data_IF_012142213928
#
_entry.id   IF_012142213928
#
_cell.length_a   1.000
_cell.length_b   1.000
_cell.length_c   1.000
_cell.angle_alpha   90.00
_cell.angle_beta   90.00
_cell.angle_gamma   90.00
#
_symmetry.space_group_name_H-M   'P 1'
#
loop_
_entity.id
_entity.type
_entity.pdbx_description
1 polymer ?
#
# COMPACT_ATOMS: atom_id res chain seq x y z
N UNK A 1 29.15 16.12 8.01
CA UNK A 1 28.19 15.22 7.84
C UNK A 1 27.82 15.39 6.85
N UNK A 2 27.10 14.63 5.34
CA UNK A 2 26.45 14.72 3.73
C UNK A 2 24.95 15.68 4.51
N UNK A 3 24.72 16.25 3.73
CA UNK A 3 23.41 17.06 3.46
C UNK A 3 22.44 15.59 3.63
N UNK A 4 21.66 16.08 4.71
CA UNK A 4 20.34 15.20 4.74
C UNK A 4 19.29 14.96 3.23
N UNK A 5 19.32 14.00 2.60
CA UNK A 5 18.58 14.25 1.35
C UNK A 5 18.96 13.23 0.64
N UNK A 6 18.46 12.99 -0.62
CA UNK A 6 18.97 13.07 -2.24
C UNK A 6 19.03 14.73 -2.87
N UNK A 7 20.31 14.92 -2.89
CA UNK A 7 20.57 15.91 -3.46
C UNK A 7 19.84 16.86 -4.37
N UNK A 8 18.64 15.86 -5.02
CA UNK A 8 17.91 16.43 -6.09
C UNK A 8 16.44 15.87 -6.30
N UNK A 9 15.59 17.13 -6.29
CA UNK A 9 14.41 17.24 -6.66
C UNK A 9 13.76 17.38 -7.40
N UNK A 10 13.76 16.28 -8.31
CA UNK A 10 13.23 16.41 -9.66
C UNK A 10 12.12 14.96 -9.58
N UNK A 11 12.16 14.13 -8.16
CA UNK A 11 10.62 13.48 -8.18
C UNK A 11 10.30 13.77 -7.38
N UNK A 12 10.22 15.27 -6.30
CA UNK A 12 9.55 16.11 -6.11
C UNK A 12 8.21 16.96 -7.43
N UNK A 13 9.24 17.34 -8.37
CA UNK A 13 8.54 18.31 -9.57
C UNK A 13 7.95 17.33 -10.16
N UNK A 14 8.38 16.35 -10.48
CA UNK A 14 7.70 15.68 -11.48
C UNK A 14 6.33 14.93 -10.84
N UNK A 15 6.47 14.67 -9.45
CA UNK A 15 5.14 14.31 -8.87
C UNK A 15 4.22 15.45 -8.86
N UNK A 16 4.35 16.95 -8.46
CA UNK A 16 3.46 18.15 -7.88
C UNK A 16 3.23 18.23 -9.80
N UNK A 17 3.67 17.77 -10.79
CA UNK A 17 3.44 18.34 -11.96
C UNK A 17 2.23 16.95 -12.50
N UNK A 18 2.61 16.01 -12.00
CA UNK A 18 1.53 14.67 -12.67
C UNK A 18 0.45 15.02 -11.57
N UNK A 19 0.51 15.73 -10.61
CA UNK A 19 -0.97 15.71 -9.84
C UNK A 19 -1.41 16.69 -10.30
N UNK A 20 -0.67 17.69 -10.43
CA UNK A 20 -1.39 19.44 -10.77
C UNK A 20 -1.78 19.48 -12.36
N UNK A 21 -1.43 18.24 -13.08
CA UNK A 21 -2.45 18.12 -14.06
C UNK A 21 -2.79 17.21 -14.52
N UNK A 22 -4.98 17.33 -14.49
CA UNK A 22 -6.11 16.62 -14.35
C UNK A 22 -6.37 15.25 -14.93
N UNK A 23 -5.57 15.14 -16.62
CA UNK A 23 -5.58 14.34 -17.29
C UNK A 23 -4.33 13.26 -16.61
N UNK A 24 -3.34 13.84 -16.55
CA UNK A 24 -2.59 13.00 -15.93
C UNK A 24 -2.70 12.27 -14.38
N UNK A 25 -3.71 13.25 -13.84
CA UNK A 25 -3.46 12.27 -12.21
C UNK A 25 -4.68 11.60 -12.38
N UNK A 26 -5.59 11.83 -13.31
CA UNK A 26 -6.39 10.11 -13.84
C UNK A 26 -5.87 8.81 -14.51
N UNK A 27 -4.65 8.83 -15.45
CA UNK A 27 -3.75 8.05 -16.50
C UNK A 27 -3.28 7.27 -14.92
N UNK A 28 -2.38 8.16 -14.13
CA UNK A 28 -1.56 7.71 -12.84
C UNK A 28 -2.88 7.03 -11.90
N UNK A 29 -3.79 7.57 -11.61
CA UNK A 29 -4.61 6.64 -10.95
C UNK A 29 -5.28 5.52 -11.11
N UNK A 30 -5.56 5.32 -12.76
CA UNK A 30 -5.89 3.95 -13.70
C UNK A 30 -4.79 3.23 -13.68
N UNK A 31 -3.41 3.74 -13.88
CA UNK A 31 -2.64 2.89 -13.56
C UNK A 31 -1.99 1.91 -12.27
N UNK A 32 -2.36 2.67 -11.29
CA UNK A 32 -2.07 2.15 -10.12
C UNK A 32 -3.41 0.97 -9.69
N UNK A 33 -4.67 1.29 -10.04
CA UNK A 33 -5.73 0.14 -10.24
C UNK A 33 -5.42 -0.62 -11.18
N UNK A 34 -4.63 -0.60 -12.04
CA UNK A 34 -4.05 -1.48 -12.90
C UNK A 34 -3.14 -3.09 -12.45
N UNK A 35 -2.17 -2.05 -11.80
CA UNK A 35 -1.35 -2.67 -10.60
C UNK A 35 -2.24 -3.46 -9.88
N UNK A 36 -2.98 -3.12 -9.16
CA UNK A 36 -3.84 -4.03 -7.87
C UNK A 36 -4.97 -4.87 -9.00
N UNK A 37 -5.03 -4.82 -10.14
CA UNK A 37 -6.01 -6.03 -10.86
C UNK A 37 -5.27 -6.90 -11.39
N UNK A 38 -3.88 -6.78 -11.67
CA UNK A 38 -2.82 -7.47 -12.75
C UNK A 38 -3.30 -7.09 -13.83
N UNK A 39 -4.37 -6.50 -14.09
CA UNK A 39 -4.71 -6.15 -15.76
C UNK A 39 -5.21 -4.61 -15.87
N UNK A 40 -5.59 -3.94 -16.83
CA UNK A 40 -5.71 -2.95 -17.26
C UNK A 40 -7.75 -3.43 -17.12
N UNK A 41 -8.43 -2.20 -17.20
CA UNK A 41 -9.58 -2.19 -17.02
C UNK A 41 -9.80 -1.46 -18.25
N UNK A 42 -10.77 -1.22 -18.89
CA UNK A 42 -11.53 -0.76 -20.12
C UNK A 42 -12.04 0.81 -20.01
N UNK A 43 -12.31 0.84 -18.09
CA UNK A 43 -12.90 2.17 -17.53
C UNK A 43 -11.91 3.07 -17.25
N UNK A 44 -12.29 4.38 -17.51
CA UNK A 44 -11.79 5.75 -17.34
C UNK A 44 -11.98 6.08 -16.13
N UNK A 45 -13.07 5.80 -16.07
CA UNK A 45 -14.06 6.30 -14.30
C UNK A 45 -13.70 6.12 -13.23
N UNK A 46 -12.63 6.59 -12.25
CA UNK A 46 -12.12 6.06 -11.18
C UNK A 46 -13.21 5.97 -10.54
N UNK A 47 -14.47 6.19 -10.12
CA UNK A 47 -15.73 5.72 -9.05
C UNK A 47 -15.73 4.47 -9.87
N UNK A 48 -15.97 3.78 -10.67
CA UNK A 48 -16.25 2.49 -11.19
C UNK A 48 -15.13 1.47 -10.56
N UNK A 49 -13.84 2.01 -11.26
CA UNK A 49 -12.61 1.67 -10.58
C UNK A 49 -12.81 1.27 -9.10
N UNK A 50 -13.12 2.16 -8.00
CA UNK A 50 -13.14 2.18 -6.78
C UNK A 50 -14.39 0.87 -6.49
N UNK A 51 -15.84 1.09 -7.24
CA UNK A 51 -16.47 0.02 -7.01
C UNK A 51 -15.79 -1.32 -6.92
N UNK A 52 -14.90 -1.02 -8.37
CA UNK A 52 -14.75 -3.14 -8.73
C UNK A 52 -14.17 -3.65 -7.72
N UNK A 53 -12.75 -2.46 -7.11
CA UNK A 53 -11.88 -2.77 -6.06
C UNK A 53 -12.76 -3.18 -5.06
N UNK A 54 -13.59 -2.45 -4.25
CA UNK A 54 -14.31 -2.82 -3.03
C UNK A 54 -14.80 -4.54 -3.28
N UNK A 55 -15.72 -4.58 -4.35
CA UNK A 55 -16.19 -6.15 -4.83
C UNK A 55 -14.71 -7.12 -4.45
N UNK A 56 -14.19 -6.54 -5.31
CA UNK A 56 -12.51 -7.53 -5.04
C UNK A 56 -12.17 -8.02 -3.56
N UNK A 57 -12.16 -6.68 -2.92
CA UNK A 57 -11.32 -6.74 -1.70
C UNK A 57 -12.54 -7.66 -1.18
N UNK A 58 -13.62 -7.55 -0.90
CA UNK A 58 -14.64 -8.62 -0.10
C UNK A 58 -14.13 -9.59 -0.31
N UNK A 59 -13.72 -10.03 -2.12
CA UNK A 59 -14.10 -11.77 -1.93
C UNK A 59 -12.61 -12.32 -1.90
N UNK A 60 -11.25 -11.14 -1.78
CA UNK A 60 -9.81 -11.19 -0.94
C UNK A 60 -10.11 -11.78 0.28
N UNK A 61 -10.83 -10.95 0.95
CA UNK A 61 -10.92 -11.31 2.39
C UNK A 61 -11.47 -12.66 3.04
N UNK A 62 -12.54 -13.28 2.02
CA UNK A 62 -13.07 -14.67 1.78
C UNK A 62 -12.18 -15.60 1.78
N UNK A 63 -11.52 -15.23 0.76
CA UNK A 63 -10.22 -16.15 0.35
C UNK A 63 -9.30 -16.52 1.93
N UNK A 64 -8.74 -15.37 2.22
CA UNK A 64 -8.24 -15.15 2.83
C UNK A 64 -8.03 -15.92 4.70
N UNK A 65 -9.55 -15.54 5.01
CA UNK A 65 -10.23 -16.39 6.13
C UNK A 65 -9.53 -17.81 5.79
N UNK A 66 -10.65 -18.15 4.67
CA UNK A 66 -10.87 -20.04 4.44
C UNK A 66 -8.97 -20.60 4.06
N UNK A 67 -8.76 -19.79 3.37
CA UNK A 67 -7.00 -20.13 3.77
C UNK A 67 -6.20 -20.12 4.77
N UNK A 68 -6.69 -19.48 5.85
CA UNK A 68 -6.20 -19.51 7.13
C UNK A 68 -6.38 -20.08 7.89
N UNK A 69 -7.95 -20.44 8.01
CA UNK A 69 -9.10 -20.97 8.93
C UNK A 69 -9.07 -20.19 9.65
N UNK A 70 -9.42 -18.65 9.37
CA UNK A 70 -10.18 -17.63 10.28
C UNK A 70 -11.53 -16.96 10.37
N UNK A 71 -12.28 -16.72 10.94
CA UNK A 71 -13.33 -17.06 10.83
C UNK A 71 -14.09 -15.27 10.33
N UNK A 72 -14.45 -14.77 9.33
CA UNK A 72 -14.80 -14.01 8.87
C UNK A 72 -16.20 -13.82 8.66
N UNK A 73 -16.52 -12.32 9.28
CA UNK A 73 -17.77 -11.83 9.16
C UNK A 73 -17.93 -10.47 7.90
N UNK A 74 -17.44 -9.64 8.33
CA UNK A 74 -16.82 -8.36 7.87
C UNK A 74 -15.98 -7.40 8.31
N UNK A 75 -15.22 -6.46 7.30
CA UNK A 75 -14.11 -5.80 7.54
C UNK A 75 -15.07 -4.48 8.53
N UNK A 76 -14.91 -4.65 9.96
CA UNK A 76 -15.09 -3.79 10.69
C UNK A 76 -13.72 -2.66 11.39
N UNK A 77 -14.10 -1.15 11.22
CA UNK A 77 -13.69 -0.31 11.84
C UNK A 77 -13.88 0.61 12.88
N UNK A 78 -14.24 0.65 14.07
CA UNK A 78 -14.31 2.07 14.84
C UNK A 78 -12.79 2.77 15.09
N UNK A 79 -13.41 3.63 15.04
CA UNK A 79 -11.72 4.73 15.20
C UNK A 79 -11.47 4.96 15.98
N UNK A 80 -12.80 4.94 17.36
CA UNK A 80 -13.07 5.42 18.78
C UNK A 80 -12.81 4.06 19.38
N UNK A 81 -12.95 3.12 19.34
CA UNK A 81 -12.20 2.06 19.92
C UNK A 81 -11.86 0.58 18.97
N UNK A 82 -10.68 0.85 18.75
CA UNK A 82 -9.78 0.50 17.87
C UNK A 82 -9.58 -1.14 18.22
N UNK A 83 -9.87 -1.52 19.43
CA UNK A 83 -9.52 -2.71 20.21
C UNK A 83 -11.14 -3.62 20.53
N UNK A 84 -12.13 -2.74 20.22
CA UNK A 84 -13.64 -3.24 20.24
C UNK A 84 -13.66 -4.65 19.12
N UNK A 85 -12.96 -4.40 17.75
CA UNK A 85 -13.35 -5.06 16.74
C UNK A 85 -12.84 -6.53 17.10
N UNK A 86 -13.13 -7.72 16.33
CA UNK A 86 -13.17 -9.24 16.06
C UNK A 86 -11.24 -8.88 15.81
N UNK A 87 -10.81 -9.91 16.54
CA UNK A 87 -9.25 -10.08 16.49
C UNK A 87 -8.76 -10.15 14.82
N UNK A 88 -9.24 -10.89 13.47
CA UNK A 88 -9.17 -10.36 12.43
C UNK A 88 -9.16 -9.31 11.64
N UNK A 89 -10.22 -8.72 11.94
CA UNK A 89 -10.06 -7.02 11.83
C UNK A 89 -9.17 -6.08 12.61
N UNK A 90 -8.58 -6.01 14.24
CA UNK A 90 -7.27 -5.56 14.61
C UNK A 90 -5.91 -6.49 13.63
N UNK A 91 -5.95 -7.20 13.18
CA UNK A 91 -4.98 -8.09 12.54
C UNK A 91 -4.34 -7.10 11.38
N UNK A 92 -5.65 -6.98 10.91
CA UNK A 92 -5.77 -6.25 9.75
C UNK A 92 -5.51 -4.74 9.79
N UNK A 93 -5.88 -4.09 10.53
CA UNK A 93 -5.42 -2.81 11.06
C UNK A 93 -4.09 -2.46 11.47
N UNK A 94 -3.30 -3.23 12.30
CA UNK A 94 -2.07 -3.57 12.45
C UNK A 94 -0.78 -3.64 11.43
N UNK A 95 -1.49 -4.59 10.65
CA UNK A 95 -0.71 -5.32 9.25
C UNK A 95 -0.91 -4.24 8.36
N UNK A 96 -1.81 -3.13 8.25
CA UNK A 96 -2.16 -2.18 7.52
C UNK A 96 -1.12 -0.82 7.94
N UNK A 97 -1.03 -0.42 9.05
CA UNK A 97 0.20 0.52 9.72
C UNK A 97 1.46 0.30 9.16
N UNK A 98 1.97 -1.46 9.66
CA UNK A 98 3.24 -1.73 9.15
C UNK A 98 3.58 -1.32 7.94
N UNK A 99 2.10 -1.71 7.08
CA UNK A 99 3.02 -1.65 5.76
C UNK A 99 2.58 -0.24 4.94
N UNK A 100 2.06 0.67 5.38
CA UNK A 100 1.91 1.81 5.47
C UNK A 100 3.33 3.12 5.67
N UNK A 101 3.57 2.14 7.29
CA UNK A 101 5.30 2.99 8.00
C UNK A 101 5.94 2.03 6.20
N UNK A 102 6.18 1.46 6.04
CA UNK A 102 6.90 0.73 4.82
C UNK A 102 6.92 1.64 3.65
N UNK A 103 5.87 2.17 3.14
CA UNK A 103 5.46 2.90 2.22
C UNK A 103 5.54 4.56 2.65
N UNK A 104 5.96 4.84 3.61
CA UNK A 104 6.19 6.28 4.14
C UNK A 104 7.75 5.92 3.87
N UNK A 105 8.48 5.04 4.30
CA UNK A 105 9.96 5.20 3.96
C UNK A 105 10.50 5.05 2.79
N UNK A 106 9.56 4.07 2.09
CA UNK A 106 9.31 4.22 0.48
C UNK A 106 9.65 5.80 -0.27
N UNK A 107 7.92 6.55 -0.06
CA UNK A 107 7.98 7.49 -0.55
C UNK A 107 9.32 8.75 0.20
N UNK A 108 9.80 8.64 1.60
CA UNK A 108 10.19 9.56 1.56
C UNK A 108 11.76 9.50 0.90
N UNK A 109 12.40 8.03 0.93
CA UNK A 109 13.19 7.66 0.19
C UNK A 109 13.48 7.97 -1.05
N UNK A 110 12.56 8.31 -1.66
CA UNK A 110 12.40 9.32 -3.24
C UNK A 110 12.22 10.22 -3.70
N UNK A 111 12.04 10.98 -2.51
CA UNK A 111 11.93 12.44 -2.23
C UNK A 111 10.26 12.53 -2.84
N UNK A 112 9.70 11.75 -3.13
CA UNK A 112 8.08 12.09 -3.72
C UNK A 112 7.31 12.65 -2.14
N UNK A 113 6.41 13.67 -2.68
CA UNK A 113 5.84 14.53 -2.03
C UNK A 113 4.28 13.68 -1.35
N UNK A 114 4.13 13.43 0.22
CA UNK A 114 3.44 12.59 0.65
C UNK A 114 1.44 12.97 0.51
N UNK A 115 1.58 14.28 0.64
CA UNK A 115 0.05 14.55 0.64
C UNK A 115 -0.55 14.17 -0.60
N UNK A 116 0.32 14.32 -1.72
CA UNK A 116 -0.04 14.73 -3.04
C UNK A 116 -0.94 12.95 -3.96
N UNK A 117 -1.85 12.73 -3.11
CA UNK A 117 -2.43 11.39 -3.83
C UNK A 117 -3.24 11.62 -4.59
N UNK A 118 -3.32 10.61 -5.66
CA UNK A 118 -4.13 10.30 -7.00
C UNK A 118 -5.29 9.69 -6.84
N UNK A 119 -5.52 8.39 -6.01
CA UNK A 119 -6.99 7.87 -5.61
C UNK A 119 -6.94 8.58 -4.13
N UNK A 120 -6.41 8.74 -3.28
CA UNK A 120 -6.46 9.59 -1.91
C UNK A 120 -6.32 10.99 -2.05
N UNK A 121 -7.38 12.04 -2.01
CA UNK A 121 -7.12 13.29 -2.30
C UNK A 121 -7.33 14.07 -0.94
N UNK A 122 -7.63 13.85 0.68
CA UNK A 122 -7.44 15.07 1.50
C UNK A 122 -7.08 14.57 2.76
N UNK A 123 -5.66 13.66 2.94
CA UNK A 123 -4.81 13.04 3.69
C UNK A 123 -3.49 13.75 3.36
N UNK A 124 -2.67 13.95 4.65
CA UNK A 124 -1.31 14.22 4.85
C UNK A 124 -0.57 13.23 4.44
N UNK A 125 -0.93 11.91 4.04
CA UNK A 125 -0.23 11.17 3.75
C UNK A 125 -1.04 10.39 2.79
N UNK A 126 -1.65 10.96 1.90
CA UNK A 126 -2.94 10.17 0.80
C UNK A 126 -1.96 9.77 -0.21
N UNK A 127 -0.53 10.21 -1.03
CA UNK A 127 0.25 9.10 -1.52
C UNK A 127 0.82 8.11 -0.98
N UNK A 128 1.09 8.42 0.68
CA UNK A 128 1.88 6.80 1.14
C UNK A 128 0.62 5.48 1.04
N UNK A 129 -0.37 6.46 1.41
CA UNK A 129 -1.85 5.46 1.57
C UNK A 129 -2.20 4.62 -0.04
N UNK A 130 -1.64 5.46 -1.28
CA UNK A 130 -2.24 4.85 -2.36
C UNK A 130 -0.76 4.16 -2.52
N UNK A 131 -0.35 4.39 -2.11
CA UNK A 131 1.45 3.30 -2.58
C UNK A 131 1.09 2.16 -1.76
N UNK A 132 0.80 1.88 -0.07
CA UNK A 132 0.70 1.31 0.47
C UNK A 132 -0.37 0.46 -0.09
N UNK A 133 -1.76 0.42 -0.88
CA UNK A 133 -2.89 0.11 -1.24
C UNK A 133 -2.90 -1.11 -2.42
N UNK A 134 -1.63 -0.86 -2.80
CA UNK A 134 -0.81 -1.70 -4.00
C UNK A 134 -0.41 -3.03 -3.70
N UNK A 135 -0.43 -3.15 -2.65
CA UNK A 135 0.39 -4.63 -1.56
C UNK A 135 -0.55 -5.10 -0.95
N UNK A 136 -2.07 -4.62 -0.97
CA UNK A 136 -3.23 -5.04 0.01
C UNK A 136 -3.28 -6.32 -0.13
N UNK A 137 -3.25 -6.74 -0.90
CA UNK A 137 -4.03 -7.80 -1.57
C UNK A 137 -2.94 -9.05 -1.14
N UNK A 138 -1.76 -8.87 -1.73
CA UNK A 138 -0.53 -9.51 -1.59
C UNK A 138 0.51 -9.71 -0.37
N UNK A 139 0.23 -8.47 0.34
CA UNK A 139 0.99 -8.61 1.14
C UNK A 139 0.16 -8.48 2.68
N UNK A 140 -0.60 -7.36 2.91
CA UNK A 140 -1.11 -6.47 3.71
C UNK A 140 -2.37 -7.97 4.55
N UNK A 141 -2.97 -8.38 3.61
CA UNK A 141 -4.16 -9.38 4.20
C UNK A 141 -3.69 -10.64 4.57
N UNK A 142 -3.14 -11.50 3.69
CA UNK A 142 -2.32 -12.21 3.59
C UNK A 142 -1.18 -12.48 5.30
N UNK A 143 -0.52 -11.59 5.70
CA UNK A 143 0.27 -11.18 6.89
C UNK A 143 -1.22 -11.23 8.00
N UNK A 144 -1.87 -10.17 7.99
CA UNK A 144 -2.75 -10.20 9.03
C UNK A 144 -3.73 -11.23 9.42
N UNK A 145 -3.99 -12.28 8.84
CA UNK A 145 -4.84 -13.60 8.60
C UNK A 145 -3.77 -14.75 9.08
N UNK A 146 -2.64 -14.58 8.69
CA UNK A 146 -1.55 -15.53 9.01
C UNK A 146 -1.34 -15.26 10.56
N UNK A 147 -1.26 -13.95 10.96
CA UNK A 147 -0.97 -13.70 12.45
C UNK A 147 -2.25 -13.64 13.23
N UNK A 148 -3.37 -13.73 12.52
CA UNK A 148 -4.51 -13.84 13.45
C UNK A 148 -4.45 -15.17 13.66
N UNK A 149 -4.90 -15.79 12.38
CA UNK A 149 -4.61 -17.48 12.84
C UNK A 149 -3.23 -18.14 13.93
N UNK A 150 -2.34 -17.87 13.65
CA UNK A 150 -1.17 -17.57 14.76
C UNK A 150 -2.07 -17.19 16.49
N UNK A 151 -2.86 -16.06 16.70
CA UNK A 151 -2.61 -16.12 17.86
C UNK A 151 -4.17 -16.77 18.23
N UNK A 152 -4.60 -17.24 17.39
CA UNK A 152 -5.85 -17.78 17.67
C UNK A 152 -5.72 -19.23 18.40
N UNK A 153 -4.52 -20.01 17.44
CA UNK A 153 -3.71 -20.96 18.03
C UNK A 153 -3.41 -20.74 19.55
N UNK A 154 -2.51 -19.86 19.75
CA UNK A 154 -1.40 -19.47 21.25
C UNK A 154 -2.02 -17.95 21.47
N UNK A 155 -3.09 -18.58 22.28
CA UNK A 155 -4.03 -17.20 22.92
C UNK A 155 -2.75 -16.24 23.95
N UNK A 156 -1.68 -16.81 24.53
CA UNK A 156 -0.94 -16.17 25.48
C UNK A 156 0.02 -15.42 24.13
N UNK A 157 0.07 -15.36 22.99
CA UNK A 157 0.39 -14.35 22.23
C UNK A 157 -0.26 -13.27 21.85
N UNK A 158 0.52 -12.16 22.17
CA UNK A 158 -0.29 -10.62 21.78
C UNK A 158 -0.13 -10.40 20.39
N UNK A 159 -0.96 -9.81 19.66
CA UNK A 159 -1.46 -9.74 18.41
C UNK A 159 -0.10 -8.77 17.50
N UNK A 160 0.06 -7.51 18.51
CA UNK A 160 0.43 -6.37 18.19
C UNK A 160 2.56 -7.00 17.56
N UNK A 161 2.91 -7.74 18.60
CA UNK A 161 4.40 -7.81 18.96
C UNK A 161 4.51 -8.74 17.62
N UNK A 162 3.15 -10.10 17.63
CA UNK A 162 3.29 -10.90 16.38
C UNK A 162 3.23 -10.31 15.28
N UNK A 163 2.54 -9.42 15.08
CA UNK A 163 2.16 -8.56 13.94
C UNK A 163 3.52 -8.40 13.48
N UNK A 164 4.59 -7.72 14.60
CA UNK A 164 5.76 -6.42 13.91
C UNK A 164 7.11 -7.22 13.46
N UNK A 165 7.16 -8.28 14.37
CA UNK A 165 7.89 -9.79 13.81
C UNK A 165 7.82 -9.90 12.66
N UNK A 166 6.30 -10.65 12.54
CA UNK A 166 6.10 -11.32 11.06
C UNK A 166 5.99 -10.49 9.88
N UNK A 167 5.74 -8.53 10.11
CA UNK A 167 5.94 -7.79 8.65
C UNK A 167 7.38 -7.77 8.62
N UNK A 168 8.46 -7.83 9.68
CA UNK A 168 9.69 -7.35 9.11
C UNK A 168 10.06 -8.77 8.46
N UNK A 169 9.99 -9.79 8.70
CA UNK A 169 10.13 -11.01 8.14
C UNK A 169 9.62 -11.20 6.79
N UNK A 170 8.28 -10.68 7.07
CA UNK A 170 7.37 -10.85 5.04
C UNK A 170 7.70 -9.42 4.58
N UNK A 171 8.79 -7.93 4.81
CA UNK A 171 9.44 -7.17 4.02
C UNK A 171 10.58 -7.38 3.76
N UNK A 172 11.04 -7.99 4.29
CA UNK A 172 12.63 -8.76 3.49
C UNK A 172 12.24 -9.49 2.86
N UNK A 173 11.98 -10.65 3.05
CA UNK A 173 11.05 -12.06 1.92
C UNK A 173 10.87 -11.43 0.82
N UNK A 174 9.81 -10.52 0.75
CA UNK A 174 9.22 -9.70 -0.55
C UNK A 174 9.82 -8.61 -1.04
N UNK A 175 10.85 -8.29 -0.83
CA UNK A 175 11.64 -6.90 -1.03
C UNK A 175 11.27 -5.63 -1.01
N UNK A 176 9.82 -5.72 -0.02
CA UNK A 176 8.91 -5.06 0.17
C UNK A 176 8.99 -3.15 -0.28
N UNK A 177 9.85 -2.62 0.38
CA UNK A 177 10.36 -1.22 0.20
C UNK A 177 10.67 -1.41 -0.99
N UNK A 178 12.19 -2.08 -1.88
CA UNK A 178 12.47 -2.08 -2.82
C UNK A 178 11.84 -2.11 -3.91
N UNK A 179 10.82 -2.88 -4.07
CA UNK A 179 9.69 -2.69 -4.91
C UNK A 179 8.50 -1.51 -4.83
N UNK A 180 8.70 -1.04 -3.34
CA UNK A 180 7.67 0.41 -3.73
C UNK A 180 8.82 0.89 -4.07
N UNK A 181 9.66 1.25 -3.69
CA UNK A 181 10.76 2.55 -4.59
C UNK A 181 10.31 2.45 -6.24
N UNK A 182 10.88 1.33 -6.58
CA UNK A 182 10.54 1.02 -7.76
C UNK A 182 9.33 1.52 -8.48
N UNK A 183 8.01 1.37 -7.71
CA UNK A 183 6.91 1.74 -8.21
C UNK A 183 6.84 2.72 -8.33
N UNK A 184 7.17 3.79 -7.34
CA UNK A 184 6.70 5.23 -7.09
C UNK A 184 7.97 5.33 -7.96
N UNK A 185 9.25 5.25 -8.54
CA UNK A 185 9.91 6.10 -9.52
C UNK A 185 9.01 5.65 -11.12
N UNK A 186 8.32 4.61 -11.12
CA UNK A 186 7.84 4.44 -12.31
C UNK A 186 6.26 4.51 -12.84
N UNK A 187 5.47 5.38 -11.47
CA UNK A 187 4.37 6.13 -11.41
C UNK A 187 4.78 7.64 -11.70
N UNK A 188 5.69 7.71 -10.91
CA UNK A 188 6.56 9.03 -11.67
C UNK A 188 7.18 9.30 -12.67
N UNK A 189 7.34 8.60 -13.60
CA UNK A 189 8.47 8.42 -14.70
C UNK A 189 10.02 8.95 -14.53
N UNK A 190 10.09 8.48 -13.38
CA UNK A 190 11.04 9.08 -12.97
C UNK A 190 12.51 7.93 -12.88
N UNK A 191 11.98 7.02 -13.47
CA UNK A 191 13.33 5.74 -13.57
C UNK A 191 14.87 5.87 -14.31
N UNK A 192 15.91 5.45 -13.53
CA UNK A 192 16.72 5.84 -14.04
C UNK A 192 17.42 5.22 -15.26
N UNK A 193 16.79 3.89 -15.96
CA UNK A 193 16.92 3.64 -16.95
C UNK A 193 16.79 4.40 -18.04
N UNK A 194 16.07 5.57 -17.88
CA UNK A 194 16.06 6.83 -19.01
C UNK A 194 17.02 7.72 -19.51
N UNK A 195 17.59 7.81 -18.17
CA UNK A 195 18.83 8.34 -18.06
C UNK A 195 20.06 7.91 -19.00
N UNK A 196 20.28 6.57 -19.12
CA UNK A 196 21.01 5.84 -19.72
C UNK A 196 21.34 5.73 -21.49
N UNK A 197 19.94 5.82 -21.88
CA UNK A 197 19.62 5.89 -23.22
C UNK A 197 19.61 6.96 -24.33
N UNK A 198 20.04 8.62 -23.18
CA UNK A 198 20.16 10.08 -23.68
C UNK A 198 21.30 9.76 -23.66
N UNK A 199 22.50 9.26 -23.44
CA UNK A 199 24.16 9.23 -23.28
C UNK A 199 25.03 8.81 -23.67
N UNK A 200 24.14 7.37 -24.44
CA UNK A 200 24.64 7.07 -26.21
C UNK A 200 24.53 7.60 -27.29
#
# INVERSE_FOLDING_TARGET
APPMGQGRSDVARAHARLWADETARVDVARKMYAYRFGRVLPHSDISVLRGIEGGRLKETYKIMANKYGVPWHARRYDRQRPEAADLPNQAINHAATFVEAAADAAVAAVGALPPLGFIHEQSSNAFTLDVADLWRAEITLPLAFSVAAKVMRHPRLSLEPETRREAAAWFRKHKLIPNMIDRIKELLHVDDRRRHAQRV
#
